data_IF_581943649136
#
_entry.id   IF_581943649136
#
_cell.length_a   1.000
_cell.length_b   1.000
_cell.length_c   1.000
_cell.angle_alpha   90.00
_cell.angle_beta   90.00
_cell.angle_gamma   90.00
#
_symmetry.space_group_name_H-M   'P 1'
#
loop_
_entity.id
_entity.type
_entity.pdbx_description
1 polymer ?
#
# COMPACT_ATOMS: atom_id res chain seq x y z
N UNK A 1 -2.33 -0.50 14.09
CA UNK A 1 -2.04 0.95 13.74
C UNK A 1 -2.55 0.86 12.24
N UNK A 2 -3.19 1.96 12.00
CA UNK A 2 -4.15 2.53 10.97
C UNK A 2 -4.07 3.59 10.61
N UNK A 3 -3.28 3.51 9.16
CA UNK A 3 -3.15 4.96 8.42
C UNK A 3 -3.95 5.16 7.17
N UNK A 4 -4.48 6.53 6.67
CA UNK A 4 -4.67 6.41 5.74
C UNK A 4 -3.42 7.50 4.32
N UNK A 5 -2.96 6.69 3.52
CA UNK A 5 -1.99 7.20 3.56
C UNK A 5 -2.37 7.61 1.52
N UNK A 6 -1.84 8.29 0.97
CA UNK A 6 -1.81 8.59 -0.74
C UNK A 6 -1.18 7.34 -1.22
N UNK A 7 -1.69 7.05 -2.49
CA UNK A 7 -1.27 6.23 -3.10
C UNK A 7 0.16 6.69 -3.98
N UNK A 8 0.04 8.06 -3.97
CA UNK A 8 1.28 8.33 -4.41
C UNK A 8 3.13 8.57 -3.28
N UNK A 9 2.64 8.11 -2.27
CA UNK A 9 3.81 7.84 -1.47
C UNK A 9 4.74 6.97 -1.47
N UNK A 10 5.85 7.14 -1.32
CA UNK A 10 6.73 6.00 -1.57
C UNK A 10 6.92 5.19 -0.52
N UNK A 11 6.68 3.89 -1.34
CA UNK A 11 7.01 2.89 0.04
C UNK A 11 7.96 2.69 0.73
N UNK A 12 9.43 3.88 0.73
CA UNK A 12 10.17 3.87 1.27
C UNK A 12 10.07 4.77 2.47
N UNK A 13 8.99 5.73 2.23
CA UNK A 13 8.34 6.95 3.78
C UNK A 13 7.69 5.79 4.43
N UNK A 14 6.47 4.64 4.09
CA UNK A 14 5.90 3.80 4.67
C UNK A 14 6.40 3.45 5.94
N UNK A 15 8.15 3.13 5.56
CA UNK A 15 8.81 2.16 7.14
C UNK A 15 8.97 3.01 7.98
N UNK A 16 8.82 4.52 7.68
CA UNK A 16 8.33 5.20 9.37
C UNK A 16 6.98 4.69 9.74
N UNK A 17 6.50 4.27 9.36
CA UNK A 17 5.05 4.52 10.30
C UNK A 17 5.08 2.68 11.29
N UNK A 18 6.02 1.29 10.16
CA UNK A 18 6.39 0.13 10.31
C UNK A 18 7.48 0.35 10.67
N UNK A 19 7.93 -0.85 11.86
CA UNK A 19 8.97 -0.85 12.03
C UNK A 19 9.46 -2.30 10.66
N UNK A 20 10.29 -2.16 10.07
CA UNK A 20 10.32 -3.02 9.03
C UNK A 20 11.33 -2.42 8.39
N UNK A 21 12.16 -3.48 7.59
CA UNK A 21 12.36 -2.41 6.32
C UNK A 21 12.82 -3.51 4.44
N UNK A 22 11.94 -3.80 4.56
CA UNK A 22 11.49 -4.45 3.27
C UNK A 22 11.72 -3.47 2.24
N UNK A 23 11.37 -2.45 2.57
CA UNK A 23 10.96 -1.25 1.09
C UNK A 23 12.21 -0.31 1.50
N UNK A 24 13.57 -0.58 2.17
CA UNK A 24 14.48 0.18 2.65
C UNK A 24 15.12 1.02 1.07
N UNK A 25 15.62 -0.04 0.17
CA UNK A 25 15.58 0.10 -1.36
C UNK A 25 15.01 0.69 -2.20
N UNK A 26 13.80 0.31 -1.93
CA UNK A 26 12.46 0.86 -2.84
C UNK A 26 12.27 2.37 -3.23
N UNK A 27 11.99 2.73 -4.50
CA UNK A 27 11.66 3.87 -5.02
C UNK A 27 10.39 4.40 -5.56
N UNK A 28 9.60 3.17 -5.70
CA UNK A 28 8.43 3.66 -6.31
C UNK A 28 7.34 3.61 -5.29
N UNK A 29 5.94 3.89 -5.74
CA UNK A 29 4.64 4.64 -4.71
C UNK A 29 4.42 3.43 -4.31
N UNK A 30 3.42 3.77 -3.43
CA UNK A 30 2.58 2.66 -3.15
C UNK A 30 1.39 2.25 -4.12
N UNK A 31 1.05 2.88 -5.21
CA UNK A 31 0.17 2.94 -5.90
C UNK A 31 1.03 1.64 -6.59
N UNK A 32 2.46 2.02 -7.01
CA UNK A 32 2.94 0.97 -8.23
C UNK A 32 3.59 -0.39 -7.84
N UNK A 33 3.61 -0.12 -6.57
CA UNK A 33 3.50 -1.56 -5.63
C UNK A 33 2.16 -2.62 -6.02
N UNK A 34 1.42 -1.66 -5.62
CA UNK A 34 0.24 -2.45 -5.97
C UNK A 34 -0.22 -3.24 -7.12
N UNK A 35 -0.44 -2.53 -7.99
CA UNK A 35 -0.19 -2.48 -9.52
C UNK A 35 0.14 -3.17 -10.26
N UNK A 36 1.81 -3.39 -9.62
CA UNK A 36 2.81 -4.37 -10.13
C UNK A 36 2.36 -5.69 -9.43
N UNK A 37 1.91 -5.89 -8.16
CA UNK A 37 1.78 -7.07 -8.07
C UNK A 37 0.26 -7.31 -8.01
N UNK A 38 -0.61 -7.01 -8.62
CA UNK A 38 -2.44 -7.22 -8.47
C UNK A 38 -2.29 -7.15 -10.29
N UNK A 39 -1.42 -6.60 -11.00
CA UNK A 39 -1.52 -6.74 -12.31
C UNK A 39 -2.80 -6.05 -12.94
N UNK A 40 -3.31 -5.39 -12.24
CA UNK A 40 -4.37 -4.66 -12.17
C UNK A 40 -4.61 -3.08 -11.20
N UNK A 41 -5.90 -2.42 -11.70
CA UNK A 41 -5.95 -1.46 -10.25
C UNK A 41 -7.11 -1.69 -9.91
N UNK A 42 -7.02 -2.40 -8.47
CA UNK A 42 -7.93 -3.41 -7.72
C UNK A 42 -8.69 -1.69 -7.62
N UNK A 43 -10.64 -2.67 -7.02
CA UNK A 43 -11.43 -1.51 -6.93
C UNK A 43 -11.00 -1.53 -5.70
N UNK A 44 -12.31 -0.25 -5.14
CA UNK A 44 -12.20 0.54 -4.01
C UNK A 44 -12.69 -1.19 -2.93
N UNK A 45 -12.48 -0.83 -2.02
CA UNK A 45 -12.54 -1.92 -0.79
C UNK A 45 -11.61 -2.98 -0.94
N UNK A 46 -11.23 -3.47 -1.90
CA UNK A 46 -10.16 -4.53 -2.06
C UNK A 46 -9.58 -4.39 -1.28
N UNK A 47 -8.78 -5.40 -0.79
CA UNK A 47 -7.80 -5.66 0.22
C UNK A 47 -6.54 -6.71 -0.47
N UNK A 48 -5.41 -5.77 -0.26
CA UNK A 48 -4.76 -5.96 -0.85
C UNK A 48 -3.30 -6.68 0.31
N UNK A 49 -2.50 -7.62 0.36
CA UNK A 49 -2.01 -8.15 1.39
C UNK A 49 -0.09 -8.26 0.87
N UNK A 50 0.68 -7.41 1.51
CA UNK A 50 2.11 -7.68 0.91
C UNK A 50 2.95 -7.56 2.52
N UNK A 51 3.96 -8.54 2.43
CA UNK A 51 4.63 -8.76 3.61
C UNK A 51 4.12 -8.23 5.03
N UNK A 52 2.72 -8.91 5.11
CA UNK A 52 2.14 -9.03 6.34
C UNK A 52 1.80 -7.09 6.50
N UNK A 53 1.70 -6.49 5.79
CA UNK A 53 1.07 -5.07 5.55
C UNK A 53 -0.22 -5.21 4.70
N UNK A 54 -1.81 -4.94 5.04
CA UNK A 54 -2.92 -4.72 4.66
C UNK A 54 -3.05 -3.47 3.86
N UNK A 55 -3.58 -3.31 2.46
CA UNK A 55 -3.57 -1.87 1.70
C UNK A 55 -4.97 -2.31 1.67
N UNK A 56 -6.19 -1.22 2.17
CA UNK A 56 -6.86 -1.56 1.07
C UNK A 56 -7.34 -0.26 0.52
N UNK A 57 -8.08 -0.74 -0.60
CA UNK A 57 -7.87 0.70 -1.78
C UNK A 57 -9.60 1.48 -1.43
N UNK A 58 -9.02 2.79 -0.56
CA UNK A 58 -10.11 3.68 0.00
C UNK A 58 -11.02 4.63 -1.69
N UNK A 59 -9.69 4.93 -2.11
CA UNK A 59 -9.96 5.68 -3.53
C UNK A 59 -9.31 5.38 -4.61
N UNK A 60 -9.68 5.56 -5.96
CA UNK A 60 -9.26 5.15 -6.89
C UNK A 60 -9.67 6.18 -7.70
N UNK A 61 -9.19 6.57 -9.04
CA UNK A 61 -8.92 7.58 -10.47
C UNK A 61 -9.07 5.99 -11.27
N UNK A 62 -9.17 6.67 -12.69
CA UNK A 62 -9.35 5.39 -13.71
C UNK A 62 -8.34 5.03 -13.92
N UNK A 63 -6.89 5.32 -13.50
CA UNK A 63 -5.83 4.86 -14.00
C UNK A 63 -4.89 4.86 -12.69
N UNK A 64 -5.20 4.99 -11.88
CA UNK A 64 -4.33 4.99 -9.98
C UNK A 64 -4.99 4.86 -9.14
N UNK A 65 -4.76 4.08 -7.69
CA UNK A 65 -4.82 4.37 -6.69
C UNK A 65 -5.00 5.56 -6.27
N UNK A 66 -5.62 6.34 -5.69
CA UNK A 66 -5.20 7.69 -4.90
C UNK A 66 -5.29 7.17 -3.44
N UNK A 67 -6.22 6.97 -2.60
CA UNK A 67 -6.06 6.80 -1.35
C UNK A 67 -5.49 5.42 -0.87
N UNK A 68 -5.45 4.99 0.27
CA UNK A 68 -5.33 3.38 0.97
C UNK A 68 -5.52 3.46 2.25
N UNK A 69 -6.41 2.79 2.66
CA UNK A 69 -5.97 2.35 4.11
C UNK A 69 -4.68 1.42 4.30
N UNK A 70 -3.95 1.74 5.36
CA UNK A 70 -2.87 0.63 5.85
C UNK A 70 -2.73 0.44 6.68
N UNK A 71 -2.30 -0.77 7.56
CA UNK A 71 -2.38 -1.95 8.34
C UNK A 71 -1.20 -2.36 8.58
N UNK A 72 -0.81 -3.06 9.95
CA UNK A 72 -0.11 -3.89 10.14
C UNK A 72 -0.84 -5.37 10.17
N UNK A 73 -0.93 -6.30 9.54
CA UNK A 73 -1.40 -7.67 9.82
C UNK A 73 -0.68 -8.54 10.77
N UNK A 74 -1.38 -8.54 12.11
CA UNK A 74 -0.10 -9.53 13.22
C UNK A 74 -0.66 -10.90 13.15
N UNK A 75 0.01 -11.62 12.24
CA UNK A 75 -0.49 -12.74 11.98
C UNK A 75 0.15 -13.68 13.40
N UNK A 76 -1.05 -14.14 13.98
CA UNK A 76 0.10 -14.74 15.53
C UNK A 76 -0.95 -16.07 15.20
#
# INVERSE_FOLDING_TARGET
>A
QVLVLDGDMSVRELQKYFVNDFFSEETYSINDLIINQALCIPEEGTEFLYQNISFIILDRQDNKIDKVLVSLKNIT
#
